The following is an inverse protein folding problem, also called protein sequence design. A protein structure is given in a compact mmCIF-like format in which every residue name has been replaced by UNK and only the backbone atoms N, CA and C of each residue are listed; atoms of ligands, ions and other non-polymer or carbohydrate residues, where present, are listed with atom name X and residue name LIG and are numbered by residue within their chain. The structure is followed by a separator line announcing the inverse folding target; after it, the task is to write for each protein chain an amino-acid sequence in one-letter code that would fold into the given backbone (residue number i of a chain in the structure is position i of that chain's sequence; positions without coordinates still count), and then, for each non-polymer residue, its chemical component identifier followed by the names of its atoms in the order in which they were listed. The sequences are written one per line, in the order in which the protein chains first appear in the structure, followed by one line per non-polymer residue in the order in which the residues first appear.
data_IF_930508374727
#
_entry.id   IF_930508374727
#
_cell.length_a   1.000
_cell.length_b   1.000
_cell.length_c   1.000
_cell.angle_alpha   90.00
_cell.angle_beta   90.00
_cell.angle_gamma   90.00
#
_symmetry.space_group_name_H-M   'P 1'
#
loop_
_entity.id
_entity.type
_entity.pdbx_description
1 polymer ?
#
# COMPACT_ATOMS: atom_id res chain seq x y z
N UNK A 1 -21.12 -3.31 15.54
CA UNK A 1 -20.28 -2.81 14.17
C UNK A 1 -19.88 -2.15 13.22
N UNK A 2 -18.46 -1.41 13.10
CA UNK A 2 -18.44 -0.46 12.33
C UNK A 2 -18.58 -0.78 10.91
N UNK A 3 -19.33 0.20 10.41
CA UNK A 3 -19.17 -0.13 8.40
C UNK A 3 -17.80 -0.10 7.86
N UNK A 4 -16.67 0.48 8.66
CA UNK A 4 -15.24 0.18 7.82
C UNK A 4 -14.36 -1.25 8.29
N UNK A 5 -15.14 -1.72 9.14
CA UNK A 5 -14.57 -3.07 9.52
C UNK A 5 -14.97 -4.25 8.96
N UNK A 6 -16.38 -3.99 8.52
CA UNK A 6 -17.15 -4.93 7.69
C UNK A 6 -16.36 -4.90 6.17
N UNK A 7 -15.64 -4.13 5.55
CA UNK A 7 -14.95 -3.73 4.21
C UNK A 7 -14.10 -4.11 4.27
N UNK A 8 -13.34 -3.96 5.56
CA UNK A 8 -11.47 -4.57 5.91
C UNK A 8 -11.53 -5.78 6.01
N UNK A 9 -12.72 -6.34 6.55
CA UNK A 9 -12.88 -7.88 6.54
C UNK A 9 -13.10 -8.85 5.33
N UNK A 10 -13.68 -7.84 4.78
CA UNK A 10 -14.19 -8.73 2.93
C UNK A 10 -12.97 -8.51 2.23
N UNK A 11 -12.26 -6.65 1.94
CA UNK A 11 -11.14 -6.99 1.41
C UNK A 11 -9.63 -8.46 1.71
N UNK A 12 -9.65 -8.34 2.85
CA UNK A 12 -8.79 -9.35 3.48
C UNK A 12 -9.21 -10.65 2.94
N UNK A 13 -10.39 -11.12 2.93
CA UNK A 13 -11.13 -12.81 2.42
C UNK A 13 -10.40 -12.78 1.10
N UNK A 14 -10.33 -11.64 0.26
CA UNK A 14 -10.27 -11.66 -1.19
C UNK A 14 -9.41 -10.33 -1.90
N UNK A 15 -7.93 -10.52 -1.13
CA UNK A 15 -7.39 -9.45 -1.37
C UNK A 15 -7.16 -8.46 -3.06
N UNK A 16 -7.55 -7.66 -3.30
CA UNK A 16 -7.84 -7.28 -4.55
C UNK A 16 -6.60 -6.50 -5.10
N UNK A 17 -6.12 -6.51 -6.34
CA UNK A 17 -4.85 -5.58 -6.90
C UNK A 17 -5.31 -4.03 -6.65
N UNK A 18 -4.49 -3.40 -6.26
CA UNK A 18 -4.97 -2.09 -6.00
C UNK A 18 -3.66 -1.00 -6.78
N UNK A 19 -3.74 -0.50 -8.17
CA UNK A 19 -2.94 0.32 -8.59
C UNK A 19 -2.93 1.86 -7.64
N UNK A 20 -1.75 2.57 -7.54
CA UNK A 20 -1.87 3.96 -6.99
C UNK A 20 -0.13 4.61 -8.21
N UNK A 21 -0.83 5.56 -9.04
CA UNK A 21 -0.44 6.53 -9.64
C UNK A 21 0.88 7.26 -8.86
N UNK A 22 0.26 8.03 -7.78
CA UNK A 22 1.09 8.93 -6.98
C UNK A 22 2.10 8.05 -6.09
N UNK A 23 2.76 7.25 -6.44
CA UNK A 23 3.86 6.57 -5.65
C UNK A 23 4.96 7.79 -4.85
N UNK A 24 4.97 8.87 -5.43
CA UNK A 24 5.85 9.83 -4.49
C UNK A 24 5.16 10.43 -3.17
N UNK A 25 4.06 10.39 -3.43
CA UNK A 25 3.44 10.30 -2.42
C UNK A 25 3.59 10.21 -0.99
N UNK A 26 4.13 10.30 0.13
CA UNK A 26 4.37 10.00 1.26
C UNK A 26 3.19 9.49 2.18
N UNK A 27 1.80 9.85 1.82
CA UNK A 27 0.90 9.24 2.50
C UNK A 27 0.17 8.09 1.67
N UNK A 28 0.15 7.63 0.47
CA UNK A 28 0.35 6.75 -0.51
C UNK A 28 1.11 5.82 -0.09
N UNK A 29 2.41 5.92 0.07
CA UNK A 29 3.82 4.80 0.31
C UNK A 29 3.09 4.62 2.14
N UNK A 30 2.66 5.74 3.30
CA UNK A 30 2.74 4.83 4.42
C UNK A 30 0.97 3.94 4.54
N UNK A 31 0.17 4.56 3.31
CA UNK A 31 -1.28 3.79 3.49
C UNK A 31 -0.54 2.06 2.55
N UNK A 32 0.05 2.36 1.71
CA UNK A 32 0.73 1.23 1.08
C UNK A 32 0.87 -0.14 2.06
N UNK A 33 2.16 0.79 3.22
CA UNK A 33 2.67 -0.65 4.42
C UNK A 33 1.55 -1.28 4.81
N UNK A 34 0.74 -0.34 5.09
CA UNK A 34 -0.53 -0.50 6.10
C UNK A 34 -1.60 -2.09 5.33
N UNK A 35 -1.98 -1.59 4.31
CA UNK A 35 -2.03 -2.37 3.92
C UNK A 35 -1.79 -3.71 3.04
N UNK A 36 -0.38 -3.75 2.85
CA UNK A 36 0.30 -4.90 2.64
C UNK A 36 0.76 -5.36 4.32
N UNK A 37 0.99 -4.86 5.17
CA UNK A 37 1.18 -5.78 6.59
C UNK A 37 -0.40 -6.58 6.89
N UNK A 38 -0.93 -5.86 6.63
CA UNK A 38 -2.59 -5.87 7.34
C UNK A 38 -3.03 -7.10 6.16
N UNK A 39 -2.66 -7.52 5.08
CA UNK A 39 -2.75 -8.15 3.52
C UNK A 39 -4.45 -8.03 3.00
N UNK A 40 -4.72 -6.71 3.12
CA UNK A 40 -5.89 -6.16 2.59
C UNK A 40 -6.24 -6.18 1.27
N UNK A 41 -4.36 -5.89 0.56
CA UNK A 41 -4.49 -6.11 -1.26
C UNK A 41 -3.47 -6.28 -1.06
N UNK A 42 -2.73 -6.33 -3.10
CA UNK A 42 -2.20 -6.03 -3.07
C UNK A 42 -1.82 -4.76 -3.69
N UNK A 43 -0.63 -4.06 -3.46
CA UNK A 43 -0.84 -2.70 -4.13
C UNK A 43 0.35 -3.11 -5.32
N UNK A 44 0.62 -2.00 -6.27
CA UNK A 44 1.02 -1.67 -7.45
C UNK A 44 1.30 -0.04 -7.31
N UNK A 45 2.60 -0.09 -7.26
CA UNK A 45 3.19 1.61 -7.69
C UNK A 45 3.88 2.11 -8.64
N UNK A 46 2.75 3.10 -9.23
CA UNK A 46 2.94 3.67 -10.91
C UNK A 46 4.19 4.64 -10.72
N UNK A 47 5.75 4.66 -11.03
CA UNK A 47 6.67 6.07 -10.89
C UNK A 47 7.67 5.55 -11.46
N UNK A 48 8.74 6.52 -11.46
CA UNK A 48 10.16 5.92 -11.81
C UNK A 48 10.96 5.32 -10.46
N UNK A 49 11.08 3.72 -10.82
CA UNK A 49 11.54 3.19 -9.57
C UNK A 49 12.91 3.80 -9.11
N UNK A 50 13.30 4.09 -9.24
CA UNK A 50 14.90 4.92 -8.57
C UNK A 50 14.35 5.67 -7.35
N UNK A 51 13.41 6.52 -8.14
CA UNK A 51 12.65 7.31 -7.50
C UNK A 51 11.82 7.05 -5.71
N UNK A 52 10.86 6.15 -6.11
CA UNK A 52 10.00 5.37 -5.24
C UNK A 52 10.55 4.70 -4.32
N UNK A 53 11.89 3.84 -4.81
CA UNK A 53 12.71 3.35 -4.01
C UNK A 53 13.45 4.00 -2.87
N UNK A 54 14.02 5.17 -3.58
CA UNK A 54 14.67 6.14 -2.78
C UNK A 54 13.48 6.98 -1.84
N UNK A 55 12.28 7.54 -2.33
CA UNK A 55 11.53 8.05 -1.47
C UNK A 55 11.02 6.97 0.01
N UNK A 56 11.32 5.67 -0.21
CA UNK A 56 11.01 4.25 0.59
C UNK A 56 11.80 4.60 1.62
N UNK A 57 12.87 4.29 0.96
CA UNK A 57 14.23 4.66 1.88
C UNK A 57 14.03 5.45 3.34
N UNK A 58 14.17 6.74 2.51
CA UNK A 58 13.89 8.03 3.26
C UNK A 58 12.81 7.91 4.32
N UNK A 59 12.17 7.81 3.89
CA UNK A 59 10.65 7.15 4.98
C UNK A 59 10.62 6.31 5.75
N UNK A 60 11.77 4.93 5.69
CA UNK A 60 12.03 4.46 6.32
C UNK A 60 10.38 3.39 6.48
N UNK A 61 10.44 3.05 5.38
CA UNK A 61 8.94 2.13 4.83
C UNK A 61 8.93 0.83 4.69
N UNK A 62 8.52 -0.20 4.99
CA UNK A 62 8.81 -1.60 4.91
C UNK A 62 7.73 -2.08 3.46
N UNK A 63 7.96 -1.76 2.46
CA UNK A 63 7.35 -1.92 1.33
C UNK A 63 7.19 -3.57 0.41
N UNK A 64 8.36 -4.48 1.17
CA UNK A 64 8.06 -5.49 0.55
C UNK A 64 7.32 -6.15 -0.20
N UNK A 65 7.72 -6.46 -1.88
CA UNK A 65 6.37 -6.98 -2.38
C UNK A 65 5.79 -5.76 -3.36
N UNK A 66 6.01 -5.01 -3.36
CA UNK A 66 5.72 -3.87 -4.16
C UNK A 66 6.45 -3.71 -5.29
#
# INVERSE_FOLDING_TARGET
MRVLDSIIKNAVKNPKKIVFPEALDERILRASEIILKQGIAKIILLGNPKQVLRKIDVLKLNLKGV
#
